data_IF_566907834717
#
_entry.id   IF_566907834717
#
_cell.length_a   1.000
_cell.length_b   1.000
_cell.length_c   1.000
_cell.angle_alpha   90.00
_cell.angle_beta   90.00
_cell.angle_gamma   90.00
#
_symmetry.space_group_name_H-M   'P 1'
#
loop_
_entity.id
_entity.type
_entity.pdbx_description
1 polymer ?
#
# COMPACT_ATOMS: atom_id res chain seq x y z
N UNK A 1 3.87 6.64 17.78
CA UNK A 1 2.26 6.83 17.90
C UNK A 1 2.24 7.61 19.67
N UNK A 2 2.94 6.53 20.38
CA UNK A 2 2.75 7.40 21.70
C UNK A 2 3.05 8.41 22.11
N UNK A 3 4.61 8.77 21.74
CA UNK A 3 5.01 10.11 21.50
C UNK A 3 4.33 11.53 20.65
N UNK A 4 4.00 10.94 19.69
CA UNK A 4 2.78 11.76 18.80
C UNK A 4 1.79 12.19 19.70
N UNK A 5 0.94 11.06 20.13
CA UNK A 5 -0.25 11.58 21.26
C UNK A 5 -0.10 12.60 22.36
N UNK A 6 1.13 11.90 22.95
CA UNK A 6 1.60 12.38 24.38
C UNK A 6 1.80 14.26 24.10
N UNK A 7 2.51 14.74 22.86
CA UNK A 7 2.83 16.04 22.56
C UNK A 7 1.23 16.75 21.96
N UNK A 8 0.49 16.05 21.84
CA UNK A 8 -0.84 16.39 21.55
C UNK A 8 -1.67 16.54 20.35
N UNK A 9 -1.03 15.56 19.43
CA UNK A 9 -1.00 15.37 18.25
C UNK A 9 -2.62 14.59 18.40
N UNK A 10 -3.77 14.75 17.36
CA UNK A 10 -5.03 14.63 16.91
C UNK A 10 -5.15 13.28 16.64
N UNK A 11 -6.21 12.48 16.88
CA UNK A 11 -6.02 10.94 16.13
C UNK A 11 -6.58 11.54 15.16
N UNK A 12 -7.32 12.44 14.66
CA UNK A 12 -6.85 12.74 12.70
C UNK A 12 -5.89 12.80 12.24
N UNK A 13 -4.81 13.61 12.65
CA UNK A 13 -3.59 13.78 12.36
C UNK A 13 -2.82 12.27 12.00
N UNK A 14 -3.03 11.85 12.85
CA UNK A 14 -2.51 10.50 12.84
C UNK A 14 -3.02 9.25 12.09
N UNK A 15 -4.02 9.67 11.96
CA UNK A 15 -4.49 8.48 10.65
C UNK A 15 -4.59 8.95 9.15
N UNK A 16 -4.13 11.01 9.09
CA UNK A 16 -4.30 10.73 8.04
C UNK A 16 -2.62 10.81 7.61
N UNK A 17 -2.01 10.66 8.48
CA UNK A 17 -0.18 10.57 7.93
C UNK A 17 -0.24 8.79 7.60
N UNK A 18 -0.95 8.20 8.59
CA UNK A 18 -0.65 6.57 8.14
C UNK A 18 -1.18 5.96 6.77
N UNK A 19 -2.42 6.71 6.93
CA UNK A 19 -2.95 6.38 5.42
C UNK A 19 -2.11 7.56 4.18
N UNK A 20 -1.85 8.40 4.28
CA UNK A 20 -0.96 8.65 3.04
C UNK A 20 -0.35 8.04 3.00
N UNK A 21 0.78 7.80 4.38
CA UNK A 21 1.79 6.63 3.96
C UNK A 21 1.94 5.11 3.24
N UNK A 22 0.69 4.66 3.67
CA UNK A 22 -0.06 3.43 3.34
C UNK A 22 -0.07 3.80 1.66
N UNK A 23 -1.10 4.74 1.43
CA UNK A 23 -1.33 4.60 -0.22
C UNK A 23 0.41 5.06 -0.97
N UNK A 24 0.99 5.90 -0.05
CA UNK A 24 2.00 5.56 -1.12
C UNK A 24 2.83 4.52 -1.20
N UNK A 25 3.11 3.63 -0.02
CA UNK A 25 3.85 2.72 -0.34
C UNK A 25 3.00 1.81 -1.43
N UNK A 26 1.38 1.94 -1.58
CA UNK A 26 0.54 1.28 -2.22
C UNK A 26 0.87 1.48 -3.74
N UNK A 27 1.00 3.00 -3.97
CA UNK A 27 1.60 3.23 -4.65
C UNK A 27 2.65 2.74 -5.86
N UNK A 28 3.70 3.04 -4.88
CA UNK A 28 4.94 2.30 -5.34
C UNK A 28 4.78 0.85 -5.59
N UNK A 29 4.22 0.32 -5.14
CA UNK A 29 4.37 -1.21 -4.65
C UNK A 29 3.48 -1.74 -6.28
N UNK A 30 2.22 -0.70 -6.68
CA UNK A 30 2.11 -1.07 -7.70
C UNK A 30 2.60 -0.96 -9.08
N UNK A 31 2.50 0.41 -9.14
CA UNK A 31 4.07 1.13 -10.38
C UNK A 31 5.14 -0.09 -10.61
N UNK A 32 6.10 -0.68 -9.09
CA UNK A 32 6.76 -1.86 -9.40
C UNK A 32 5.99 -2.95 -9.79
N UNK A 33 4.83 -3.39 -9.06
CA UNK A 33 4.44 -4.65 -9.60
C UNK A 33 3.78 -4.70 -11.07
N UNK A 34 3.78 -3.57 -11.91
CA UNK A 34 3.21 -3.60 -13.22
C UNK A 34 4.79 -3.87 -13.99
N UNK A 35 5.36 -2.61 -13.80
CA UNK A 35 6.77 -2.61 -14.05
C UNK A 35 7.58 -4.13 -14.19
N UNK A 36 8.07 -4.74 -13.00
CA UNK A 36 8.30 -5.91 -13.11
C UNK A 36 6.85 -7.61 -13.64
N UNK A 37 6.04 -7.40 -13.78
CA UNK A 37 4.86 -8.18 -14.24
C UNK A 37 5.43 -7.93 -15.65
N UNK A 38 5.23 -6.68 -16.38
CA UNK A 38 5.91 -6.67 -17.74
C UNK A 38 7.16 -7.06 -17.90
N UNK A 39 8.18 -7.25 -17.24
CA UNK A 39 9.38 -7.28 -17.85
C UNK A 39 9.87 -9.05 -18.32
N UNK A 40 8.74 -10.14 -18.07
CA UNK A 40 8.86 -11.35 -18.57
C UNK A 40 8.53 -11.13 -20.32
N UNK A 41 7.21 -10.28 -19.98
CA UNK A 41 6.61 -10.46 -21.77
C UNK A 41 7.11 -9.40 -22.27
N UNK A 42 8.05 -8.25 -22.08
CA UNK A 42 8.92 -7.91 -22.95
C UNK A 42 10.39 -8.64 -23.09
N UNK A 43 10.35 -9.09 -22.27
CA UNK A 43 12.11 -10.39 -22.39
C UNK A 43 12.10 -11.56 -23.59
N UNK A 44 10.84 -12.51 -23.18
CA UNK A 44 10.15 -13.09 -24.11
C UNK A 44 10.04 -13.04 -25.71
N UNK A 45 10.03 -11.09 -25.95
CA UNK A 45 10.21 -11.35 -27.68
C UNK A 45 11.22 -11.14 -27.66
N UNK A 46 12.61 -10.97 -26.82
CA UNK A 46 13.76 -11.09 -27.59
C UNK A 46 14.41 -12.35 -27.70
N UNK A 47 13.94 -12.95 -27.16
CA UNK A 47 14.00 -14.49 -27.24
C UNK A 47 13.65 -15.59 -28.05
N UNK A 48 11.99 -15.12 -28.37
CA UNK A 48 11.13 -15.93 -29.08
C UNK A 48 9.96 -15.18 -29.90
N UNK A 49 9.83 -15.24 -31.13
CA UNK A 49 8.38 -14.58 -31.79
C UNK A 49 7.30 -14.92 -31.10
N UNK A 50 6.90 -15.59 -30.00
CA UNK A 50 5.63 -15.78 -29.40
C UNK A 50 5.25 -14.54 -28.52
N UNK A 51 3.88 -14.41 -28.99
CA UNK A 51 3.49 -12.55 -28.17
C UNK A 51 2.49 -13.50 -26.90
N UNK A 52 3.13 -12.87 -26.17
CA UNK A 52 2.23 -13.63 -25.07
C UNK A 52 1.30 -12.46 -25.12
N UNK A 53 -0.21 -12.98 -25.08
CA UNK A 53 -1.37 -12.01 -24.73
C UNK A 53 -1.72 -11.55 -23.64
N UNK A 54 -1.23 -10.51 -23.28
CA UNK A 54 -1.74 -9.49 -22.45
C UNK A 54 -3.14 -8.86 -22.68
N UNK A 55 -4.49 -9.24 -21.49
CA UNK A 55 -5.31 -8.89 -21.67
C UNK A 55 -5.58 -7.71 -21.02
N UNK A 56 -6.43 -6.53 -21.75
CA UNK A 56 -6.72 -5.64 -20.64
C UNK A 56 -7.59 -5.64 -19.85
N UNK A 57 -8.06 -6.63 -19.40
CA UNK A 57 -8.82 -7.54 -18.40
C UNK A 57 -7.78 -7.68 -17.10
N UNK A 58 -6.66 -8.51 -17.68
CA UNK A 58 -5.72 -8.52 -16.60
C UNK A 58 -4.79 -7.65 -16.15
N UNK A 59 -4.92 -6.50 -16.57
CA UNK A 59 -4.29 -5.09 -16.10
C UNK A 59 -5.26 -4.61 -15.49
N UNK A 60 -6.71 -4.42 -15.27
CA UNK A 60 -7.84 -3.60 -14.63
C UNK A 60 -7.68 -4.42 -13.49
N UNK A 61 -7.69 -6.23 -13.83
CA UNK A 61 -7.60 -6.98 -12.15
C UNK A 61 -6.59 -6.66 -11.21
N UNK A 62 -5.15 -6.67 -12.38
CA UNK A 62 -4.06 -6.19 -11.00
C UNK A 62 -4.02 -5.11 -10.30
N UNK A 63 -4.75 -4.00 -11.52
CA UNK A 63 -4.60 -2.66 -10.77
C UNK A 63 -5.69 -2.18 -9.68
N UNK A 64 -6.59 -3.30 -10.03
CA UNK A 64 -7.69 -3.51 -8.58
C UNK A 64 -7.12 -3.95 -8.00
N UNK A 65 -6.78 -5.34 -7.70
CA UNK A 65 -6.24 -6.08 -6.28
C UNK A 65 -5.44 -5.29 -5.74
N UNK A 66 -4.25 -5.05 -6.64
CA UNK A 66 -3.05 -3.98 -5.84
C UNK A 66 -3.79 -2.74 -4.73
N UNK A 67 -4.65 -2.06 -5.92
CA UNK A 67 -5.59 -0.44 -4.81
C UNK A 67 -6.17 -1.37 -3.40
N UNK A 68 -7.16 -2.64 -3.46
CA UNK A 68 -7.67 -2.54 -2.86
C UNK A 68 -6.89 -3.63 -1.55
N UNK A 69 -5.77 -4.41 -2.08
CA UNK A 69 -4.85 -4.55 -1.25
C UNK A 69 -4.52 -3.33 -0.20
N UNK A 70 -3.90 -2.12 -1.03
CA UNK A 70 -3.26 -0.70 -0.07
C UNK A 70 -4.01 -0.35 0.70
N UNK A 71 -5.55 -0.17 0.04
CA UNK A 71 -6.74 0.57 0.93
C UNK A 71 -6.98 -0.54 2.17
N UNK A 72 -7.09 -1.45 2.08
CA UNK A 72 -7.55 -2.48 3.31
C UNK A 72 -6.33 -2.77 4.09
N UNK A 73 -5.16 -2.59 3.88
CA UNK A 73 -3.78 -2.70 4.37
C UNK A 73 -3.19 -1.35 5.35
N UNK A 74 -3.89 -0.18 4.47
CA UNK A 74 -3.41 1.33 4.80
C UNK A 74 -4.66 1.77 5.90
N UNK A 75 -5.90 1.28 5.72
CA UNK A 75 -6.97 1.67 6.49
C UNK A 75 -7.54 0.95 8.10
N UNK A 76 -7.08 0.19 7.76
CA UNK A 76 -7.53 -0.87 9.11
C UNK A 76 -6.29 -0.75 9.97
N UNK A 77 -4.79 -0.56 10.03
CA UNK A 77 -3.84 -0.64 11.02
C UNK A 77 -3.52 1.06 10.92
N UNK A 78 -4.22 2.16 10.37
CA UNK A 78 -4.08 3.44 10.73
C UNK A 78 -5.55 3.89 11.67
N UNK A 79 -6.39 2.58 11.18
CA UNK A 79 -7.89 2.90 11.95
C UNK A 79 -7.39 2.55 13.83
N UNK A 80 -6.86 1.31 13.91
CA UNK A 80 -6.66 0.69 15.29
C UNK A 80 -4.84 1.58 15.78
N UNK A 81 -3.83 2.23 15.31
CA UNK A 81 -3.14 3.14 15.37
C UNK A 81 -4.07 4.30 16.47
N UNK A 82 -4.93 5.00 15.50
CA UNK A 82 -5.03 5.79 15.95
C UNK A 82 -6.50 5.75 17.41
N UNK A 83 -6.63 4.20 17.70
CA UNK A 83 -7.49 4.19 18.50
C UNK A 83 -7.05 3.83 20.13
N UNK A 84 -5.41 3.24 20.02
CA UNK A 84 -4.93 3.28 21.45
C UNK A 84 -4.85 4.70 22.32
N UNK A 85 -4.73 4.00 23.25
CA UNK A 85 -4.99 4.87 24.43
C UNK A 85 -3.19 5.62 24.38
N UNK A 86 -2.66 6.99 24.70
CA UNK A 86 -1.78 7.24 25.08
C UNK A 86 -1.22 6.60 26.45
N UNK A 87 -1.87 6.70 27.45
CA UNK A 87 -1.91 5.78 28.81
C UNK A 87 -1.03 4.61 28.69
N UNK A 88 -1.64 3.46 27.69
CA UNK A 88 -1.47 2.77 27.80
C UNK A 88 0.02 2.38 26.66
N UNK A 89 0.29 3.24 25.77
CA UNK A 89 1.45 3.13 24.76
C UNK A 89 2.18 3.40 25.23
N UNK A 90 2.27 4.59 26.44
CA UNK A 90 3.63 4.51 27.13
C UNK A 90 4.21 3.93 28.52
N UNK A 91 3.28 3.17 29.12
CA UNK A 91 2.92 2.45 30.00
C UNK A 91 4.00 0.65 30.20
N UNK A 92 4.06 0.50 28.46
CA UNK A 92 4.65 -0.80 27.65
C UNK A 92 6.00 -0.43 26.97
N UNK A 93 6.39 0.42 26.74
CA UNK A 93 7.57 1.29 26.50
C UNK A 93 8.55 1.54 27.92
#
# INVERSE_FOLDING_TARGET
IGIRKAVGATRNEIRFQFLAESVFISLIGGFLGIAIGMAPAISLRLFTEYHIPISGLSIIVAVLVSSLVGIIFGTVPASRAAQLDPVESLRYE
#
